data_IF_005315298694
#
_entry.id   IF_005315298694
#
_cell.length_a   1.000
_cell.length_b   1.000
_cell.length_c   1.000
_cell.angle_alpha   90.00
_cell.angle_beta   90.00
_cell.angle_gamma   90.00
#
_symmetry.space_group_name_H-M   'P 1'
#
loop_
_entity.id
_entity.type
_entity.pdbx_description
1 polymer ?
#
# COMPACT_ATOMS: atom_id res chain seq x y z
N UNK A 1 1.06 -10.24 15.01
CA UNK A 1 1.12 -10.31 13.52
C UNK A 1 1.59 -9.44 12.60
N UNK A 2 1.59 -9.06 11.47
CA UNK A 2 1.47 -7.99 10.71
C UNK A 2 0.77 -8.33 9.69
N UNK A 3 0.13 -6.88 9.16
CA UNK A 3 -0.53 -6.94 7.96
C UNK A 3 -0.55 -5.77 7.21
N UNK A 4 -0.74 -5.93 5.93
CA UNK A 4 -0.33 -4.62 4.94
C UNK A 4 -1.76 -4.29 4.51
N UNK A 5 -1.99 -2.75 4.32
CA UNK A 5 -2.70 -2.19 4.27
C UNK A 5 -2.69 -1.78 2.70
N UNK A 6 -2.93 -2.15 2.19
CA UNK A 6 -2.53 -1.84 0.30
C UNK A 6 -3.25 -0.42 -0.18
N UNK A 7 -4.14 0.26 0.59
CA UNK A 7 -4.22 1.59 0.64
C UNK A 7 -3.05 2.86 0.74
N UNK A 8 -2.56 3.24 -0.34
CA UNK A 8 -1.53 3.71 -0.29
C UNK A 8 -1.55 5.27 0.46
N UNK A 9 -1.23 5.69 1.70
CA UNK A 9 -1.10 7.26 2.11
C UNK A 9 -0.21 8.23 1.51
N UNK A 10 -0.43 9.56 1.85
CA UNK A 10 0.25 10.76 1.96
C UNK A 10 0.83 11.07 3.48
N UNK A 11 1.65 11.92 4.29
CA UNK A 11 1.56 12.25 5.56
C UNK A 11 1.72 13.63 5.31
N UNK A 12 1.68 14.45 4.20
CA UNK A 12 1.45 15.85 4.05
C UNK A 12 -0.06 16.00 3.23
N UNK A 13 -0.63 14.94 2.88
CA UNK A 13 -2.04 14.61 1.70
C UNK A 13 -1.63 15.23 0.67
N UNK A 14 -0.52 15.07 -0.05
CA UNK A 14 -0.16 15.67 -1.52
C UNK A 14 -0.99 14.40 -2.48
N UNK A 15 -1.07 13.38 -1.91
CA UNK A 15 -1.83 12.23 -2.90
C UNK A 15 -2.85 12.29 -3.25
N UNK A 16 -3.32 12.57 -4.13
CA UNK A 16 -4.97 12.84 -4.70
C UNK A 16 -4.94 11.76 -5.58
N UNK A 17 -6.56 11.76 -5.54
CA UNK A 17 -7.29 10.82 -6.73
C UNK A 17 -6.95 10.58 -8.31
N UNK A 18 -6.40 11.66 -8.51
CA UNK A 18 -6.03 11.54 -10.12
C UNK A 18 -4.43 10.98 -9.99
N UNK A 19 -3.75 10.76 -8.74
CA UNK A 19 -1.94 10.12 -8.98
C UNK A 19 -2.56 8.59 -8.84
N UNK A 20 -1.41 8.07 -9.86
CA UNK A 20 -1.56 6.56 -10.06
C UNK A 20 -1.10 5.74 -9.44
N UNK A 21 -0.49 5.99 -7.80
CA UNK A 21 -0.56 5.24 -6.75
C UNK A 21 -1.89 4.83 -5.78
N UNK A 22 -2.79 5.79 -6.16
CA UNK A 22 -3.85 6.19 -5.79
C UNK A 22 -5.07 5.71 -6.63
N UNK A 23 -4.68 5.60 -8.14
CA UNK A 23 -5.49 4.64 -8.16
C UNK A 23 -4.82 2.92 -8.76
N UNK A 24 -3.46 2.75 -8.22
CA UNK A 24 -3.21 1.21 -8.20
C UNK A 24 -3.98 0.80 -6.95
N UNK A 25 -4.15 1.75 -5.92
CA UNK A 25 -4.72 0.99 -4.65
C UNK A 25 -6.35 0.72 -4.22
N UNK A 26 -7.07 2.23 -5.02
CA UNK A 26 -8.73 1.71 -5.48
C UNK A 26 -8.81 0.58 -6.26
N UNK A 27 -8.11 0.43 -7.55
CA UNK A 27 -8.24 -0.53 -8.41
C UNK A 27 -7.81 -1.99 -7.61
N UNK A 28 -7.04 -2.20 -6.53
CA UNK A 28 -6.89 -3.16 -5.82
C UNK A 28 -7.61 -3.48 -4.98
N UNK A 29 -8.04 -2.54 -4.58
CA UNK A 29 -9.01 -2.94 -3.80
C UNK A 29 -10.30 -3.44 -3.80
N UNK A 30 -10.86 -2.69 -5.25
CA UNK A 30 -12.24 -3.17 -6.11
C UNK A 30 -11.86 -4.60 -6.31
N UNK A 31 -10.53 -4.94 -6.89
CA UNK A 31 -10.54 -5.62 -7.47
C UNK A 31 -10.70 -7.40 -6.62
N UNK A 32 -10.19 -7.05 -5.01
CA UNK A 32 -10.16 -7.78 -4.32
C UNK A 32 -11.32 -8.23 -3.47
N UNK A 33 -12.53 -7.11 -3.38
CA UNK A 33 -13.04 -7.30 -2.30
C UNK A 33 -14.19 -7.99 -2.03
N UNK A 34 -14.75 -8.57 -2.84
CA UNK A 34 -15.55 -9.91 -2.92
C UNK A 34 -15.11 -11.02 -2.73
N UNK A 35 -13.42 -11.23 -2.45
CA UNK A 35 -12.71 -12.26 -1.77
C UNK A 35 -11.94 -12.55 -0.62
N UNK A 36 -11.49 -11.17 0.27
CA UNK A 36 -10.80 -10.75 1.25
C UNK A 36 -11.26 -9.96 1.72
N UNK A 37 -11.48 -9.52 2.85
CA UNK A 37 -11.23 -7.99 3.54
C UNK A 37 -10.31 -7.79 3.78
N UNK A 38 -9.18 -7.01 3.01
CA UNK A 38 -8.50 -6.03 2.89
C UNK A 38 -8.48 -5.09 3.65
N UNK A 39 -9.30 -4.76 5.23
CA UNK A 39 -8.85 -4.17 6.19
C UNK A 39 -9.24 -4.80 7.20
N UNK A 40 -8.70 -5.99 7.20
CA UNK A 40 -8.52 -6.89 8.42
C UNK A 40 -7.90 -7.08 9.29
N UNK A 41 -6.59 -6.27 8.57
CA UNK A 41 -5.37 -5.57 9.58
C UNK A 41 -5.72 -4.33 10.72
N UNK A 42 -6.67 -3.75 10.73
CA UNK A 42 -7.12 -2.90 11.46
C UNK A 42 -8.35 -3.80 12.30
N UNK A 43 -8.78 -4.79 12.07
CA UNK A 43 -9.89 -5.23 13.14
C UNK A 43 -9.07 -6.59 13.67
N UNK A 44 -7.94 -6.29 13.62
CA UNK A 44 -6.88 -7.68 14.29
C UNK A 44 -7.19 -8.30 15.16
N UNK A 45 -6.67 -6.43 16.05
CA UNK A 45 -6.71 -7.00 17.59
C UNK A 45 -8.58 -6.86 18.54
N UNK A 46 -9.41 -6.58 17.58
CA UNK A 46 -10.72 -6.96 18.19
C UNK A 46 -10.79 -8.60 17.90
N UNK A 47 -10.45 -8.85 16.66
CA UNK A 47 -10.48 -10.35 15.95
C UNK A 47 -9.91 -11.28 17.65
N UNK A 48 -8.39 -11.09 18.16
CA UNK A 48 -7.50 -11.83 18.73
C UNK A 48 -8.41 -11.56 19.94
N UNK A 49 -9.13 -10.64 20.50
CA UNK A 49 -9.96 -10.26 21.25
C UNK A 49 -10.73 -11.32 21.73
N UNK A 50 -12.02 -11.36 20.67
CA UNK A 50 -12.98 -12.34 20.53
C UNK A 50 -12.10 -13.60 20.67
N UNK A 51 -11.14 -13.80 20.36
CA UNK A 51 -10.68 -15.12 20.29
C UNK A 51 -11.04 -15.53 21.58
N UNK A 52 -10.57 -14.61 22.49
CA UNK A 52 -10.05 -14.95 24.16
C UNK A 52 -8.59 -14.64 24.09
N UNK A 53 -8.18 -14.06 23.53
CA UNK A 53 -6.62 -13.65 23.83
C UNK A 53 -6.70 -12.35 24.75
N UNK A 54 -5.68 -12.29 25.59
CA UNK A 54 -5.84 -11.28 26.74
C UNK A 54 -3.87 -10.41 26.50
N UNK A 55 -4.19 -9.44 26.98
CA UNK A 55 -2.54 -8.21 26.74
C UNK A 55 -2.36 -8.11 25.06
N UNK A 56 -3.51 -7.78 24.30
CA UNK A 56 -2.73 -7.62 22.91
C UNK A 56 -2.86 -5.94 22.07
N UNK A 57 -1.46 -5.93 22.14
CA UNK A 57 -1.32 -4.45 21.70
C UNK A 57 -0.98 -4.29 19.65
N UNK A 58 -1.22 -3.45 19.43
CA UNK A 58 -1.41 -3.36 17.68
C UNK A 58 -1.49 -1.13 17.80
N UNK A 59 -0.33 -1.73 16.92
CA UNK A 59 0.36 -0.24 16.44
C UNK A 59 0.42 0.24 15.13
N UNK A 60 -0.11 1.35 14.53
CA UNK A 60 0.10 1.59 12.55
C UNK A 60 1.15 1.93 12.44
N UNK A 61 1.90 1.21 11.47
CA UNK A 61 3.76 1.41 11.89
C UNK A 61 3.43 2.22 10.25
N UNK A 62 3.58 3.34 9.75
CA UNK A 62 3.80 4.08 8.37
C UNK A 62 4.61 3.88 7.65
N UNK A 63 5.12 2.65 7.24
CA UNK A 63 6.34 2.35 6.07
C UNK A 63 6.63 3.28 4.76
N UNK A 64 7.70 3.91 4.85
CA UNK A 64 7.83 4.96 3.51
C UNK A 64 8.21 4.06 2.55
N UNK A 65 7.14 4.68 1.10
CA UNK A 65 7.37 4.19 -0.36
C UNK A 65 8.84 4.23 -0.83
N UNK A 66 9.72 5.58 0.26
CA UNK A 66 10.74 6.20 -0.20
C UNK A 66 11.63 6.91 1.04
N UNK A 67 12.58 7.89 0.71
CA UNK A 67 13.29 8.05 1.85
C UNK A 67 13.12 9.69 2.33
N UNK A 68 12.05 9.76 2.37
CA UNK A 68 11.68 10.95 2.65
C UNK A 68 10.92 11.45 4.01
N UNK A 69 11.13 10.63 4.85
CA UNK A 69 10.81 10.68 6.67
C UNK A 69 12.43 11.87 6.65
N UNK A 70 11.82 12.63 7.80
CA UNK A 70 12.77 13.03 8.97
C UNK A 70 13.70 12.46 10.01
N UNK A 71 13.17 11.57 10.12
CA UNK A 71 13.38 10.11 10.88
C UNK A 71 14.68 9.90 10.17
N UNK A 72 15.89 9.92 10.65
CA UNK A 72 16.95 8.96 10.14
C UNK A 72 16.62 7.15 9.79
N UNK A 73 16.40 6.99 11.00
CA UNK A 73 16.00 5.79 10.67
C UNK A 73 14.95 4.79 9.32
N UNK A 74 13.58 5.82 9.65
CA UNK A 74 12.64 5.51 8.68
C UNK A 74 13.20 5.74 7.42
N UNK A 75 14.09 6.98 6.88
CA UNK A 75 14.52 7.76 6.00
C UNK A 75 15.16 6.13 5.19
N UNK A 76 16.25 5.82 5.84
CA UNK A 76 16.47 4.37 5.58
C UNK A 76 16.09 3.35 5.22
N UNK A 77 15.09 2.62 5.94
CA UNK A 77 14.21 2.17 5.70
C UNK A 77 13.22 2.53 4.83
N UNK A 78 12.64 3.46 4.19
CA UNK A 78 12.64 4.21 2.99
C UNK A 78 13.39 3.96 1.64
N UNK A 79 14.13 4.02 2.04
CA UNK A 79 15.29 4.04 0.59
C UNK A 79 15.98 2.17 0.26
N UNK A 80 16.18 1.82 1.72
CA UNK A 80 15.79 0.69 1.11
C UNK A 80 14.68 -0.42 0.90
N UNK A 81 13.77 0.12 1.02
CA UNK A 81 12.17 -0.02 0.59
C UNK A 81 11.74 0.19 -0.59
N UNK A 82 12.29 0.93 -1.46
CA UNK A 82 12.61 1.77 -2.81
C UNK A 82 11.78 0.60 -4.11
N UNK A 83 12.58 -0.69 -4.01
CA UNK A 83 13.08 -1.59 -4.93
C UNK A 83 11.89 -2.34 -4.80
N UNK A 84 11.66 -2.72 -3.11
CA UNK A 84 10.77 -3.77 -2.88
C UNK A 84 9.01 -3.38 -3.31
N UNK A 85 8.93 -1.55 -2.98
CA UNK A 85 7.92 -0.75 -3.85
C UNK A 85 7.46 -1.54 -5.20
N UNK A 86 8.68 -1.56 -5.70
CA UNK A 86 8.41 -1.40 -7.43
C UNK A 86 7.70 -2.65 -7.45
N UNK A 87 8.33 -3.98 -7.06
CA UNK A 87 8.28 -5.21 -7.20
C UNK A 87 6.39 -5.71 -6.67
N UNK A 88 6.07 -5.16 -5.58
CA UNK A 88 5.11 -4.92 -4.84
C UNK A 88 4.03 -4.49 -5.99
N UNK A 89 4.23 -3.13 -6.28
CA UNK A 89 2.92 -2.49 -7.32
C UNK A 89 2.71 -3.81 -8.61
N UNK A 90 4.26 -4.47 -9.17
CA UNK A 90 3.74 -5.29 -10.28
C UNK A 90 3.30 -6.95 -9.85
N UNK A 91 3.36 -7.16 -8.87
CA UNK A 91 3.40 -8.78 -8.62
C UNK A 91 1.81 -8.31 -7.70
N UNK A 92 1.60 -7.34 -7.20
CA UNK A 92 0.13 -7.78 -6.32
C UNK A 92 -0.74 -7.63 -7.30
N UNK A 93 -0.70 -5.88 -8.43
CA UNK A 93 -1.57 -5.72 -9.34
C UNK A 93 -1.86 -6.35 -10.55
N UNK A 94 -0.54 -7.27 -11.41
CA UNK A 94 -0.65 -7.79 -12.13
C UNK A 94 -1.94 -8.62 -12.47
N UNK A 95 -2.38 -9.63 -11.63
CA UNK A 95 -3.83 -10.61 -11.86
C UNK A 95 -5.09 -9.95 -11.24
N UNK A 96 -4.85 -9.15 -10.27
CA UNK A 96 -6.37 -8.20 -9.91
C UNK A 96 -6.90 -7.45 -10.52
N UNK A 97 -5.73 -6.97 -11.21
CA UNK A 97 -6.12 -5.82 -12.06
C UNK A 97 -6.52 -6.15 -13.21
N UNK A 98 -5.34 -6.74 -14.31
CA UNK A 98 -5.67 -7.56 -15.36
C UNK A 98 -7.12 -8.49 -16.17
N UNK A 99 -7.33 -9.49 -14.42
CA UNK A 99 -8.41 -10.31 -15.16
C UNK A 99 -9.59 -10.02 -13.40
N UNK A 100 -8.97 -9.42 -12.63
CA UNK A 100 -10.39 -8.93 -11.32
C UNK A 100 -11.35 -8.10 -12.19
N UNK A 101 -10.58 -7.03 -12.92
CA UNK A 101 -10.72 -5.43 -13.36
C UNK A 101 -11.12 -5.59 -14.97
N UNK A 102 -10.51 -6.90 -15.25
CA UNK A 102 -10.21 -6.08 -17.13
C UNK A 102 -9.67 -5.75 -17.64
N UNK A 103 -8.63 -5.10 -16.96
CA UNK A 103 -7.80 -4.50 -17.45
C UNK A 103 -6.54 -4.75 -18.34
N UNK A 104 -6.54 -3.38 -19.60
CA UNK A 104 -5.48 -4.32 -21.03
C UNK A 104 -4.31 -4.44 -20.12
N UNK A 105 -3.44 -4.95 -20.90
CA UNK A 105 -1.97 -5.09 -20.32
C UNK A 105 -1.50 -3.40 -20.87
N UNK A 106 -1.75 -2.61 -21.75
CA UNK A 106 -1.36 -1.52 -22.08
C UNK A 106 -1.88 -0.69 -20.69
N UNK A 107 -3.24 -0.59 -20.57
CA UNK A 107 -3.68 0.39 -19.26
C UNK A 107 -2.73 0.10 -17.96
N UNK A 108 -2.57 -1.23 -17.98
CA UNK A 108 -2.07 -2.08 -16.75
C UNK A 108 -0.43 -1.19 -16.67
N UNK A 109 0.25 -1.54 -17.69
CA UNK A 109 1.67 -1.23 -17.47
C UNK A 109 1.98 0.33 -17.47
N UNK A 110 0.59 1.32 -17.92
CA UNK A 110 0.77 2.74 -18.17
C UNK A 110 0.65 3.11 -15.90
N UNK A 111 -0.21 2.94 -15.98
CA UNK A 111 -0.76 2.94 -14.41
C UNK A 111 0.57 2.24 -13.73
N UNK A 112 1.66 0.83 -14.50
CA UNK A 112 2.25 0.41 -12.60
C UNK A 112 3.55 1.61 -13.31
N UNK A 113 4.17 2.24 -14.43
CA UNK A 113 4.92 3.40 -14.35
C UNK A 113 4.78 4.25 -13.88
N UNK A 114 3.41 4.78 -14.15
CA UNK A 114 3.19 6.13 -12.82
C UNK A 114 3.24 5.73 -11.31
N UNK A 115 2.84 5.27 -11.06
CA UNK A 115 2.83 4.11 -9.80
C UNK A 115 3.91 4.39 -9.42
N UNK A 116 5.11 3.87 -10.28
CA UNK A 116 6.68 3.56 -9.75
C UNK A 116 7.23 5.06 -9.56
N UNK A 117 6.77 5.83 -10.37
CA UNK A 117 7.13 7.38 -10.68
C UNK A 117 7.05 8.09 -9.37
N UNK A 118 5.68 8.18 -9.04
CA UNK A 118 5.31 8.31 -7.36
C UNK A 118 5.44 7.72 -6.64
N UNK A 119 6.11 6.40 -6.59
CA UNK A 119 6.48 5.87 -5.11
C UNK A 119 8.12 6.88 -4.79
N UNK A 120 8.59 7.07 -5.69
CA UNK A 120 9.98 7.66 -5.82
C UNK A 120 10.13 8.92 -5.31
N UNK A 121 9.12 9.57 -5.19
CA UNK A 121 8.69 11.11 -5.26
C UNK A 121 8.41 11.47 -3.47
N UNK A 122 9.79 12.11 -3.13
CA UNK A 122 9.67 12.22 -1.72
C UNK A 122 8.85 12.97 -1.52
N UNK A 123 8.28 14.42 -2.35
CA UNK A 123 7.64 15.37 -2.20
C UNK A 123 6.36 15.02 -1.94
N UNK A 124 5.49 13.70 -2.18
CA UNK A 124 4.15 13.31 -2.08
C UNK A 124 4.15 12.41 -0.26
N UNK A 125 5.50 11.90 0.27
CA UNK A 125 5.72 11.63 1.02
C UNK A 125 4.59 10.41 1.25
N UNK A 126 4.82 9.29 0.31
CA UNK A 126 3.64 8.32 0.07
C UNK A 126 4.65 7.29 1.45
N UNK A 127 3.31 6.53 2.10
CA UNK A 127 3.47 5.27 2.73
C UNK A 127 2.75 4.35 2.40
N UNK A 128 2.73 3.19 3.06
CA UNK A 128 1.75 2.01 3.30
C UNK A 128 1.93 1.59 4.90
N UNK A 129 0.61 1.68 5.50
CA UNK A 129 0.38 1.47 7.05
C UNK A 129 0.48 -0.28 6.99
N UNK A 130 1.54 -0.71 7.67
CA UNK A 130 1.46 -2.06 8.27
C UNK A 130 0.85 -2.45 9.96
#
# INVERSE_FOLDING_TARGET
MVEVYFNVQSDNGALTESNCLRKWSTSYIAALEDVKDLRSGMKLAGLMASAGLVDIESKIIPLPLSGWSTDPRMKAIGEANRKNVHLLLESLGLYPLMHGLDMSEVEFQELLTGARQEADDPSLKAYIPL
#
